data_IF_192047932988
#
_entry.id   IF_192047932988
#
_cell.length_a   1.000
_cell.length_b   1.000
_cell.length_c   1.000
_cell.angle_alpha   90.00
_cell.angle_beta   90.00
_cell.angle_gamma   90.00
#
_symmetry.space_group_name_H-M   'P 1'
#
loop_
_entity.id
_entity.type
_entity.pdbx_description
1 polymer ?
#
# COMPACT_ATOMS: atom_id res chain seq x y z
N UNK A 1 -5.25 -0.71 -11.68
CA UNK A 1 -4.57 -0.98 -10.32
C UNK A 1 -4.43 0.10 -9.26
N UNK A 2 -5.27 0.38 -8.36
CA UNK A 2 -4.94 2.12 -7.01
C UNK A 2 -3.95 1.61 -6.63
N UNK A 3 -2.15 1.12 -6.79
CA UNK A 3 -1.04 1.36 -6.01
C UNK A 3 -0.41 2.28 -6.48
N UNK A 4 -0.33 3.45 -5.38
CA UNK A 4 0.81 3.98 -5.54
C UNK A 4 1.99 4.21 -4.79
N UNK A 5 2.94 4.39 -5.52
CA UNK A 5 4.56 4.59 -4.99
C UNK A 5 5.10 6.03 -4.49
N UNK A 6 5.33 5.78 -3.10
CA UNK A 6 6.03 7.19 -2.56
C UNK A 6 4.64 8.06 -2.40
N UNK A 7 3.48 7.99 -1.98
CA UNK A 7 2.25 9.31 -1.79
C UNK A 7 2.85 10.21 -1.43
N UNK A 8 1.72 11.12 -2.03
CA UNK A 8 1.76 12.23 -0.44
C UNK A 8 0.56 12.11 0.42
N UNK A 9 0.44 12.48 1.85
CA UNK A 9 -0.36 12.60 2.42
C UNK A 9 -1.68 12.65 1.96
N UNK A 10 -2.08 13.68 0.71
CA UNK A 10 -3.40 13.64 0.16
C UNK A 10 -3.63 12.89 -0.63
N UNK A 11 -2.80 11.58 -1.21
CA UNK A 11 -3.05 10.58 -2.06
C UNK A 11 -3.22 9.73 -1.29
N UNK A 12 -2.62 9.66 -0.03
CA UNK A 12 -3.25 8.09 1.31
C UNK A 12 -4.61 8.79 1.30
N UNK A 13 -4.86 10.01 1.79
CA UNK A 13 -6.08 10.17 2.02
C UNK A 13 -7.19 9.90 1.14
N UNK A 14 -6.90 9.98 0.05
CA UNK A 14 -7.76 9.85 -1.07
C UNK A 14 -8.02 8.25 -1.23
N UNK A 15 -6.60 7.65 -0.85
CA UNK A 15 -6.86 5.82 -1.15
C UNK A 15 -7.89 5.58 0.09
N UNK A 16 -7.60 5.83 0.70
CA UNK A 16 -8.53 5.44 2.29
C UNK A 16 -9.76 6.02 2.14
N UNK A 17 -10.63 7.03 1.42
CA UNK A 17 -11.71 7.46 1.07
C UNK A 17 -12.56 6.32 0.24
N UNK A 18 -11.31 5.60 -1.01
CA UNK A 18 -11.87 4.90 -1.91
C UNK A 18 -12.13 3.72 -1.11
N UNK A 19 -11.27 2.91 -0.15
CA UNK A 19 -11.47 1.66 0.61
C UNK A 19 -13.52 1.86 1.61
N UNK A 20 -13.71 0.63 1.49
CA UNK A 20 -14.75 0.83 1.95
C UNK A 20 -14.85 0.37 3.97
N UNK A 21 -13.24 0.11 4.15
CA UNK A 21 -13.11 0.15 5.37
C UNK A 21 -12.71 1.45 6.26
N UNK A 22 -12.34 2.56 5.20
CA UNK A 22 -12.02 3.38 5.62
C UNK A 22 -10.62 3.71 5.84
N UNK A 23 -9.39 2.69 5.40
CA UNK A 23 -8.15 2.74 5.34
C UNK A 23 -7.08 2.27 4.40
N UNK A 24 -6.18 2.07 4.27
CA UNK A 24 -5.24 1.95 2.78
C UNK A 24 -4.29 0.82 3.74
N UNK A 25 -3.57 -0.23 3.10
CA UNK A 25 -2.51 -0.60 3.35
C UNK A 25 -1.38 0.07 2.82
N UNK A 26 -0.13 -0.90 3.35
CA UNK A 26 1.00 -0.19 2.60
C UNK A 26 2.16 -0.94 3.18
N UNK A 27 3.39 -1.34 1.80
CA UNK A 27 4.04 -2.43 2.34
C UNK A 27 5.30 -0.92 1.79
N UNK A 28 6.69 -1.44 2.94
CA UNK A 28 7.66 -0.94 2.43
C UNK A 28 8.65 -1.68 2.30
N UNK A 29 9.14 -1.32 0.92
CA UNK A 29 10.40 -2.32 0.00
C UNK A 29 11.63 -1.81 0.53
N UNK A 30 12.20 -3.33 1.80
CA UNK A 30 13.68 -3.28 2.13
C UNK A 30 14.59 -2.74 1.65
N UNK A 31 14.68 -3.36 -0.01
CA UNK A 31 15.72 -3.42 -1.05
C UNK A 31 16.02 -1.81 -1.81
N UNK A 32 15.21 -1.21 -1.94
CA UNK A 32 15.03 0.24 -2.56
C UNK A 32 14.14 1.39 -1.80
N UNK A 33 14.08 0.82 -0.97
CA UNK A 33 13.33 2.20 0.57
C UNK A 33 12.16 2.77 -0.24
N UNK A 34 11.14 2.08 -1.39
CA UNK A 34 9.97 2.79 -1.39
C UNK A 34 9.04 1.97 -0.95
N UNK A 35 7.79 2.87 -0.46
CA UNK A 35 6.91 2.65 0.07
C UNK A 35 5.26 2.79 -1.03
N UNK A 36 4.71 1.57 -0.74
CA UNK A 36 3.38 1.42 -1.82
C UNK A 36 1.95 1.85 -0.98
N UNK A 37 1.06 1.88 -1.31
CA UNK A 37 -0.01 2.29 -0.80
C UNK A 37 -1.20 1.91 -1.25
N UNK A 38 -2.09 1.35 -0.74
CA UNK A 38 -3.32 0.86 -1.87
C UNK A 38 -4.71 0.68 -0.88
N UNK A 39 -5.79 0.89 -1.41
CA UNK A 39 -7.16 1.27 -0.57
C UNK A 39 -7.06 -0.82 -0.16
N UNK A 40 -7.81 -0.65 1.32
CA UNK A 40 -7.66 -2.17 1.86
C UNK A 40 -9.03 -2.61 0.95
N UNK A 41 -8.91 -3.98 1.07
CA UNK A 41 -10.00 -5.18 0.72
C UNK A 41 -9.42 -4.97 -0.80
N UNK A 42 -9.47 -4.32 -1.49
CA UNK A 42 -8.41 -4.76 -2.73
C UNK A 42 -7.37 -6.21 -3.19
N UNK A 43 -6.60 -6.09 -2.33
CA UNK A 43 -5.34 -7.33 -2.23
C UNK A 43 -4.77 -7.25 -0.59
N UNK A 44 -4.18 -8.68 -0.31
CA UNK A 44 -3.39 -8.84 0.99
C UNK A 44 -2.32 -8.39 0.61
N UNK A 45 -1.19 -7.88 1.73
CA UNK A 45 0.37 -7.28 1.58
C UNK A 45 1.26 -8.56 1.27
N UNK A 46 0.62 -10.05 0.77
CA UNK A 46 1.77 -10.77 0.60
C UNK A 46 1.54 -10.92 -1.40
N UNK A 47 0.01 -10.96 -1.48
CA UNK A 47 -0.12 -10.81 -2.89
C UNK A 47 0.66 -9.53 -3.22
N UNK A 48 0.29 -8.36 -2.83
CA UNK A 48 1.18 -6.66 -3.39
C UNK A 48 2.55 -7.47 -3.58
N UNK A 49 3.36 -8.17 -2.53
CA UNK A 49 4.61 -7.83 -2.22
C UNK A 49 4.77 -9.26 -3.56
N UNK A 50 4.54 -9.89 -3.83
CA UNK A 50 4.67 -11.14 -4.98
C UNK A 50 4.56 -10.67 -6.83
N UNK A 51 3.14 -9.45 -6.12
CA UNK A 51 3.27 -8.86 -7.92
C UNK A 51 4.20 -7.68 -8.03
N UNK A 52 4.64 -7.12 -7.25
CA UNK A 52 6.03 -6.46 -7.11
C UNK A 52 7.00 -6.79 -7.32
N UNK A 53 7.53 -8.17 -7.30
CA UNK A 53 8.19 -8.62 -6.96
C UNK A 53 9.17 -8.39 -5.84
N UNK A 54 8.92 -7.94 -4.99
CA UNK A 54 9.57 -7.32 -3.13
C UNK A 54 9.43 -8.50 -2.48
N UNK A 55 10.76 -8.75 -1.84
CA UNK A 55 11.22 -10.19 -1.05
C UNK A 55 11.38 -9.88 0.11
N UNK A 56 11.80 -8.52 0.96
CA UNK A 56 11.95 -8.19 1.59
C UNK A 56 11.47 -6.64 2.04
N UNK A 57 9.92 -6.92 3.04
CA UNK A 57 9.54 -6.07 3.10
C UNK A 57 8.55 -5.67 4.72
N UNK A 58 8.69 -4.30 4.86
CA UNK A 58 7.50 -3.95 6.13
C UNK A 58 6.16 -3.66 5.60
N UNK A 59 5.52 -4.00 6.38
CA UNK A 59 3.78 -3.61 5.83
C UNK A 59 3.13 -2.98 7.17
N UNK A 60 1.85 -2.49 6.85
CA UNK A 60 1.13 -1.75 7.69
C UNK A 60 -0.43 -1.33 7.16
N UNK A 61 -1.25 -0.93 7.75
CA UNK A 61 -2.51 -0.29 7.41
C UNK A 61 -2.37 1.42 7.92
N UNK A 62 -2.95 2.12 7.56
CA UNK A 62 -3.35 3.43 8.20
C UNK A 62 -4.58 3.59 7.69
N UNK A 63 -5.23 4.69 8.81
CA UNK A 63 -6.70 5.17 8.52
C UNK A 63 -7.09 6.59 8.47
#
# INVERSE_FOLDING_TARGET
MLITKNPSDEKIQWLISQSNDKMAYWLHDLDDGDVYYWPAGWTSHNQMAEKLKIREFEKGVVT
#
